data_IF_758303406410
#
_entry.id   IF_758303406410
#
_cell.length_a   1.000
_cell.length_b   1.000
_cell.length_c   1.000
_cell.angle_alpha   90.00
_cell.angle_beta   90.00
_cell.angle_gamma   90.00
#
_symmetry.space_group_name_H-M   'P 1'
#
loop_
_entity.id
_entity.type
_entity.pdbx_description
1 polymer ?
#
# COMPACT_ATOMS: atom_id res chain seq x y z
N UNK A 1 -43.85 101.24 34.27
CA UNK A 1 -42.23 101.41 33.83
C UNK A 1 -42.42 100.29 32.40
N UNK A 2 -42.44 101.37 31.35
CA UNK A 2 -42.31 100.57 30.06
C UNK A 2 -41.32 99.65 29.43
N UNK A 3 -40.04 99.84 29.99
CA UNK A 3 -39.08 98.98 29.92
C UNK A 3 -39.16 97.36 29.72
N UNK A 4 -40.23 97.33 30.86
CA UNK A 4 -40.25 95.93 31.07
C UNK A 4 -41.11 95.23 30.10
N UNK A 5 -42.42 95.98 30.00
CA UNK A 5 -42.92 95.48 28.62
C UNK A 5 -42.19 95.17 27.40
N UNK A 6 -41.61 95.93 27.31
CA UNK A 6 -40.47 96.17 25.87
C UNK A 6 -39.53 95.13 26.20
N UNK A 7 -39.24 94.84 27.05
CA UNK A 7 -38.29 93.16 27.23
C UNK A 7 -39.10 92.29 26.95
N UNK A 8 -40.00 91.80 27.15
CA UNK A 8 -41.37 90.72 27.11
C UNK A 8 -41.48 91.08 25.30
N UNK A 9 -41.58 91.31 24.68
CA UNK A 9 -42.22 91.79 23.41
C UNK A 9 -40.98 91.07 22.43
N UNK A 10 -39.63 91.68 23.09
CA UNK A 10 -38.47 91.13 22.32
C UNK A 10 -37.98 89.97 22.34
N UNK A 11 -37.92 89.70 23.75
CA UNK A 11 -38.16 87.83 24.21
C UNK A 11 -39.12 87.01 23.26
N UNK A 12 -40.12 87.75 23.59
CA UNK A 12 -40.89 86.58 22.79
C UNK A 12 -41.21 86.51 21.19
N UNK A 13 -40.33 87.89 20.55
CA UNK A 13 -40.25 87.66 18.86
C UNK A 13 -38.82 86.89 18.61
N UNK A 14 -37.52 86.52 19.55
CA UNK A 14 -36.97 86.20 19.64
C UNK A 14 -37.23 84.20 19.42
N UNK A 15 -38.09 84.27 21.42
CA UNK A 15 -37.80 82.66 21.07
C UNK A 15 -39.13 82.27 20.10
N UNK A 16 -39.82 82.58 19.48
CA UNK A 16 -40.74 82.44 18.08
C UNK A 16 -40.07 81.84 17.19
N UNK A 17 -39.35 83.27 17.05
CA UNK A 17 -37.77 82.39 15.50
C UNK A 17 -37.80 81.81 16.29
N UNK A 18 -36.48 81.60 17.20
CA UNK A 18 -35.95 80.12 17.65
C UNK A 18 -36.46 79.13 17.35
N UNK A 19 -38.00 79.12 18.05
CA UNK A 19 -38.65 77.88 17.71
C UNK A 19 -38.68 77.16 16.38
N UNK A 20 -39.11 78.10 15.49
CA UNK A 20 -39.36 78.26 14.14
C UNK A 20 -38.38 77.62 13.64
N UNK A 21 -37.23 78.35 13.55
CA UNK A 21 -36.06 77.88 13.34
C UNK A 21 -34.79 76.63 13.54
N UNK A 22 -35.62 76.21 14.97
CA UNK A 22 -35.25 75.07 15.91
C UNK A 22 -36.11 73.62 15.05
N UNK A 23 -37.45 74.11 15.54
CA UNK A 23 -38.29 72.69 14.28
C UNK A 23 -38.27 72.93 13.37
N UNK A 24 -37.93 73.66 11.99
CA UNK A 24 -37.56 73.45 10.93
C UNK A 24 -36.42 72.77 10.86
N UNK A 25 -35.28 73.24 11.42
CA UNK A 25 -33.95 72.16 11.30
C UNK A 25 -33.94 70.99 12.08
N UNK A 26 -34.91 70.32 13.20
CA UNK A 26 -35.02 69.08 13.53
C UNK A 26 -35.82 68.44 12.97
N UNK A 27 -36.73 68.83 12.26
CA UNK A 27 -37.61 67.98 11.25
C UNK A 27 -36.92 67.67 9.75
N UNK A 28 -36.09 68.62 9.57
CA UNK A 28 -35.23 68.36 7.77
C UNK A 28 -33.95 67.25 8.39
N UNK A 29 -33.47 67.68 10.03
CA UNK A 29 -32.10 66.43 10.27
C UNK A 29 -32.86 65.16 10.47
N UNK A 30 -33.97 65.06 11.07
CA UNK A 30 -34.69 63.94 12.13
C UNK A 30 -35.32 63.17 10.77
N UNK A 31 -36.25 64.02 9.49
CA UNK A 31 -36.88 63.25 8.49
C UNK A 31 -35.94 62.77 7.48
N UNK A 32 -34.99 63.77 7.25
CA UNK A 32 -34.33 63.92 6.11
C UNK A 32 -32.42 63.04 6.42
N UNK A 33 -31.87 63.35 7.77
CA UNK A 33 -30.56 63.08 7.51
C UNK A 33 -30.67 61.60 8.35
N UNK A 34 -31.57 61.83 9.68
CA UNK A 34 -31.11 60.70 10.33
C UNK A 34 -31.55 59.32 9.74
N UNK A 35 -32.31 59.25 8.97
CA UNK A 35 -32.93 58.04 7.89
C UNK A 35 -31.56 57.70 7.10
N UNK A 36 -31.00 58.13 6.25
CA UNK A 36 -29.93 58.12 5.70
C UNK A 36 -29.21 57.80 6.84
N UNK A 37 -28.26 58.00 7.54
CA UNK A 37 -27.69 57.45 8.10
C UNK A 37 -28.14 55.83 8.70
N UNK A 38 -28.95 55.94 9.25
CA UNK A 38 -29.41 55.09 9.30
C UNK A 38 -29.76 53.43 8.52
N UNK A 39 -29.69 53.76 7.36
CA UNK A 39 -29.85 52.89 6.06
C UNK A 39 -28.58 52.86 5.65
N UNK A 40 -27.66 53.29 5.92
CA UNK A 40 -25.89 53.05 5.83
C UNK A 40 -26.05 52.09 6.65
N UNK A 41 -25.70 52.31 8.66
CA UNK A 41 -25.49 51.66 9.05
C UNK A 41 -26.20 50.03 9.16
N UNK A 42 -27.42 50.06 8.61
CA UNK A 42 -28.08 48.73 8.40
C UNK A 42 -27.41 47.93 6.86
N UNK A 43 -27.34 48.59 6.02
CA UNK A 43 -26.48 47.99 5.11
C UNK A 43 -24.74 47.48 5.14
N UNK A 44 -24.27 48.42 6.09
CA UNK A 44 -23.16 47.77 6.46
C UNK A 44 -23.00 46.42 7.53
N UNK A 45 -24.10 46.66 8.11
CA UNK A 45 -24.22 45.33 9.40
C UNK A 45 -24.89 43.65 8.39
N UNK A 46 -25.90 44.62 7.69
CA UNK A 46 -25.87 43.27 6.36
C UNK A 46 -24.81 42.64 5.69
N UNK A 47 -24.37 43.21 5.24
CA UNK A 47 -23.35 43.02 4.43
C UNK A 47 -22.00 42.34 5.20
N UNK A 48 -21.96 42.88 6.55
CA UNK A 48 -20.85 41.87 7.35
C UNK A 48 -21.31 40.53 7.85
N UNK A 49 -22.78 40.92 8.14
CA UNK A 49 -23.33 39.24 8.21
C UNK A 49 -23.29 38.22 7.39
N UNK A 50 -24.01 38.64 6.29
CA UNK A 50 -23.73 37.91 4.88
C UNK A 50 -22.29 37.46 4.57
N UNK A 51 -21.58 38.72 4.63
CA UNK A 51 -19.54 38.05 4.51
C UNK A 51 -19.40 36.98 5.54
N UNK A 52 -20.13 37.12 6.79
CA UNK A 52 -19.80 36.18 8.01
C UNK A 52 -20.19 34.85 7.27
N UNK A 53 -21.61 34.81 7.67
CA UNK A 53 -22.26 33.59 6.86
C UNK A 53 -21.55 32.92 5.60
N UNK A 54 -21.09 33.64 5.28
CA UNK A 54 -20.51 32.89 3.46
C UNK A 54 -19.52 32.38 3.83
N UNK A 55 -18.40 33.19 4.93
CA UNK A 55 -17.08 32.73 5.21
C UNK A 55 -17.26 31.29 6.42
N UNK A 56 -18.15 31.20 6.74
CA UNK A 56 -18.56 30.41 8.23
C UNK A 56 -18.93 28.87 6.96
N UNK A 57 -19.97 29.31 5.93
CA UNK A 57 -20.27 28.09 4.58
C UNK A 57 -18.86 27.55 4.08
N UNK A 58 -17.96 28.45 3.61
CA UNK A 58 -16.85 28.10 2.78
C UNK A 58 -15.88 27.46 3.50
N UNK A 59 -16.10 27.94 4.98
CA UNK A 59 -15.34 26.93 5.59
C UNK A 59 -15.25 25.02 6.47
N UNK A 60 -16.93 25.53 6.34
CA UNK A 60 -17.60 24.32 6.86
C UNK A 60 -17.64 23.66 5.67
N UNK A 61 -17.64 24.09 4.36
CA UNK A 61 -17.59 22.70 3.09
C UNK A 61 -16.12 22.38 2.79
N UNK A 62 -15.08 23.70 3.50
CA UNK A 62 -13.90 22.68 2.75
C UNK A 62 -13.22 22.06 4.20
N UNK A 63 -13.49 21.84 5.31
CA UNK A 63 -13.82 20.99 6.43
C UNK A 63 -14.33 19.89 5.86
N UNK A 64 -15.60 19.56 5.29
CA UNK A 64 -15.91 18.45 4.68
C UNK A 64 -15.14 17.76 3.80
N UNK A 65 -14.96 18.58 2.81
CA UNK A 65 -14.06 18.02 1.71
C UNK A 65 -13.08 17.62 2.14
N UNK A 66 -12.55 18.41 3.36
CA UNK A 66 -11.18 17.23 3.55
C UNK A 66 -11.09 16.54 4.58
N UNK A 67 -12.17 16.56 5.10
CA UNK A 67 -13.04 14.93 6.04
C UNK A 67 -12.92 13.83 4.95
N UNK A 68 -13.41 14.13 3.91
CA UNK A 68 -13.77 13.27 3.16
C UNK A 68 -12.79 12.93 1.75
N UNK A 69 -11.50 13.67 1.26
CA UNK A 69 -10.30 13.25 0.84
C UNK A 69 -9.57 12.58 1.78
N UNK A 70 -9.72 12.57 3.27
CA UNK A 70 -8.64 12.12 4.23
C UNK A 70 -9.52 10.16 4.36
N UNK A 71 -11.19 10.08 4.38
CA UNK A 71 -11.17 9.22 4.16
C UNK A 71 -11.36 8.10 3.15
N UNK A 72 -11.26 9.13 1.82
CA UNK A 72 -11.28 8.16 0.91
C UNK A 72 -9.41 7.51 0.30
N UNK A 73 -8.74 8.37 0.85
CA UNK A 73 -6.81 8.56 1.04
C UNK A 73 -6.54 7.06 2.15
N UNK A 74 -7.22 7.40 3.00
CA UNK A 74 -7.00 6.14 4.11
C UNK A 74 -7.57 4.47 3.65
N UNK A 75 -8.92 5.01 3.22
CA UNK A 75 -9.50 3.71 2.25
C UNK A 75 -8.40 3.12 1.24
N UNK A 76 -8.15 4.03 -0.13
CA UNK A 76 -6.95 3.36 -0.75
C UNK A 76 -6.07 3.19 -0.33
N UNK A 77 -5.23 3.72 1.03
CA UNK A 77 -3.90 3.41 1.53
C UNK A 77 -3.82 1.58 1.86
N UNK A 78 -5.38 1.27 2.54
CA UNK A 78 -5.51 0.29 3.16
C UNK A 78 -6.10 -0.80 2.22
N UNK A 79 -6.93 -0.67 0.81
CA UNK A 79 -7.02 -1.37 -0.48
C UNK A 79 -5.75 -1.70 -1.28
N UNK A 80 -5.00 -0.66 -1.17
CA UNK A 80 -3.84 -1.30 -1.70
C UNK A 80 -2.30 -1.96 -0.77
N UNK A 81 -2.30 -1.51 0.41
CA UNK A 81 -1.69 -2.70 1.31
C UNK A 81 -2.98 -4.10 1.10
N UNK A 82 -4.03 -3.94 1.15
CA UNK A 82 -4.85 -5.29 1.03
C UNK A 82 -3.88 -5.85 0.08
N UNK A 83 -4.22 -5.37 -1.35
CA UNK A 83 -4.11 -5.93 -2.65
C UNK A 83 -2.06 -6.18 -2.21
N UNK A 84 -1.27 -5.61 -1.90
CA UNK A 84 0.21 -5.87 -2.20
C UNK A 84 0.52 -6.91 -1.17
N UNK A 85 -0.60 -7.66 0.10
CA UNK A 85 -0.75 -8.62 0.78
C UNK A 85 -1.04 -9.68 0.18
N UNK A 86 -2.30 -9.89 -0.83
CA UNK A 86 -3.11 -10.73 -1.08
C UNK A 86 -2.00 -11.15 -2.58
N UNK A 87 -1.25 -10.00 -3.27
CA UNK A 87 -0.33 -10.88 -3.99
C UNK A 87 1.09 -11.29 -3.80
N UNK A 88 1.46 -10.78 -2.36
CA UNK A 88 2.51 -11.52 -2.38
C UNK A 88 2.22 -13.28 -1.56
N UNK A 89 0.79 -13.37 -0.64
CA UNK A 89 0.26 -14.38 -0.43
C UNK A 89 0.11 -15.38 -1.60
N UNK A 90 -0.23 -14.64 -2.81
CA UNK A 90 -0.27 -15.88 -4.12
C UNK A 90 0.79 -16.02 -4.47
N UNK A 91 1.69 -14.96 -4.67
CA UNK A 91 2.84 -15.18 -5.33
C UNK A 91 4.13 -16.46 -4.58
N UNK A 92 3.57 -16.43 -2.59
CA UNK A 92 4.19 -17.56 -2.04
C UNK A 92 3.91 -18.74 -2.45
N UNK A 93 2.40 -18.93 -2.80
CA UNK A 93 1.52 -20.11 -3.20
C UNK A 93 2.18 -20.61 -4.56
N UNK A 94 2.52 -20.03 -4.92
CA UNK A 94 2.65 -20.12 -6.71
C UNK A 94 4.43 -20.96 -6.52
N UNK A 95 5.13 -20.28 -5.84
CA UNK A 95 6.40 -20.63 -5.48
C UNK A 95 6.94 -22.38 -5.14
N UNK A 96 5.59 -22.06 -3.60
CA UNK A 96 6.28 -23.39 -3.11
C UNK A 96 5.39 -24.31 -3.86
N UNK A 97 4.12 -24.30 -4.11
CA UNK A 97 4.16 -25.46 -5.79
C UNK A 97 4.96 -25.64 -6.33
N UNK A 98 5.66 -24.55 -7.20
CA UNK A 98 6.75 -25.11 -8.19
C UNK A 98 8.00 -25.57 -7.48
N UNK A 99 8.45 -25.34 -6.59
CA UNK A 99 9.30 -25.78 -5.73
C UNK A 99 8.78 -27.33 -5.14
N UNK A 100 7.60 -27.40 -4.75
CA UNK A 100 7.52 -28.95 -4.54
C UNK A 100 7.10 -29.89 -5.88
N UNK A 101 6.95 -29.12 -6.67
CA UNK A 101 6.86 -29.70 -8.60
C UNK A 101 8.22 -30.16 -8.80
N UNK A 102 9.56 -28.93 -8.39
CA UNK A 102 10.84 -29.40 -9.10
C UNK A 102 11.27 -30.33 -7.78
N UNK A 103 11.32 -30.72 -6.64
CA UNK A 103 11.38 -31.36 -6.29
C UNK A 103 11.37 -32.72 -6.07
N UNK A 104 9.66 -32.78 -6.69
CA UNK A 104 9.53 -34.27 -7.10
C UNK A 104 10.42 -34.97 -8.69
N UNK A 105 11.03 -33.96 -9.31
CA UNK A 105 11.37 -34.13 -10.34
C UNK A 105 12.67 -34.41 -10.44
N UNK A 106 13.89 -33.82 -9.43
CA UNK A 106 14.81 -33.84 -8.60
C UNK A 106 15.25 -35.01 -8.43
N UNK A 107 14.07 -35.64 -7.38
CA UNK A 107 14.15 -36.87 -6.36
C UNK A 107 13.99 -38.11 -7.41
N UNK A 108 13.39 -38.04 -8.70
CA UNK A 108 13.35 -38.92 -9.87
C UNK A 108 14.30 -38.98 -10.53
N UNK A 109 15.30 -38.46 -10.87
CA UNK A 109 16.25 -37.83 -11.64
C UNK A 109 17.50 -38.47 -10.74
N UNK A 110 17.44 -38.48 -9.57
CA UNK A 110 18.50 -38.89 -8.28
C UNK A 110 18.24 -40.81 -8.68
N UNK A 111 16.99 -41.29 -8.10
CA UNK A 111 16.43 -42.16 -7.94
C UNK A 111 16.65 -43.27 -9.77
N UNK A 112 16.78 -42.79 -10.53
CA UNK A 112 17.10 -43.03 -12.03
C UNK A 112 18.54 -43.40 -11.60
N UNK A 113 19.53 -41.91 -11.84
CA UNK A 113 21.03 -41.67 -11.34
C UNK A 113 21.35 -42.95 -10.50
N UNK A 114 21.06 -43.13 -9.41
CA UNK A 114 21.22 -44.44 -8.10
C UNK A 114 20.95 -45.30 -9.15
N UNK A 115 19.93 -45.52 -9.72
CA UNK A 115 19.77 -46.92 -10.29
C UNK A 115 20.77 -47.33 -11.74
N UNK A 116 21.20 -45.77 -12.28
CA UNK A 116 22.09 -46.50 -13.51
C UNK A 116 23.80 -46.88 -12.79
N UNK A 117 24.17 -45.94 -11.57
CA UNK A 117 24.94 -45.86 -10.94
C UNK A 117 25.51 -48.12 -10.15
N UNK A 118 24.17 -48.18 -9.60
CA UNK A 118 24.18 -49.47 -9.27
C UNK A 118 24.21 -50.74 -10.17
N UNK A 119 23.33 -50.26 -11.52
CA UNK A 119 23.36 -51.35 -12.18
C UNK A 119 24.81 -51.49 -13.33
N UNK A 120 26.02 -50.16 -13.46
CA UNK A 120 27.17 -49.95 -13.93
C UNK A 120 28.63 -50.78 -12.78
N UNK A 121 27.83 -50.64 -11.71
CA UNK A 121 29.08 -51.07 -10.78
C UNK A 121 28.55 -52.69 -10.80
N UNK A 122 27.57 -53.39 -10.86
CA UNK A 122 27.32 -55.09 -11.19
C UNK A 122 27.80 -55.02 -12.04
N UNK A 123 27.96 -54.17 -13.52
CA UNK A 123 28.57 -54.71 -14.21
C UNK A 123 30.20 -54.52 -14.66
N UNK A 124 30.43 -53.47 -13.96
CA UNK A 124 31.91 -53.47 -14.01
C UNK A 124 33.03 -54.64 -13.38
N UNK A 125 31.65 -55.45 -11.81
CA UNK A 125 32.05 -56.16 -11.18
C UNK A 125 32.16 -57.69 -11.76
N UNK A 126 31.10 -57.73 -12.92
CA UNK A 126 31.05 -59.09 -13.81
C UNK A 126 32.46 -58.66 -14.30
N UNK A 127 32.81 -57.74 -15.32
CA UNK A 127 33.64 -57.72 -16.04
C UNK A 127 35.11 -58.19 -15.22
N UNK A 128 35.20 -57.68 -14.00
CA UNK A 128 36.56 -57.98 -13.42
C UNK A 128 36.24 -59.47 -13.25
N UNK A 129 35.41 -59.89 -12.76
CA UNK A 129 35.37 -61.48 -12.95
C UNK A 129 35.41 -62.50 -14.29
N UNK A 130 35.23 -61.56 -15.36
CA UNK A 130 35.39 -62.60 -16.23
C UNK A 130 37.34 -62.18 -17.16
N UNK A 131 37.17 -61.40 -16.76
CA UNK A 131 38.79 -60.62 -16.70
C UNK A 131 39.76 -61.71 -15.67
N UNK A 132 39.44 -61.55 -14.39
CA UNK A 132 40.25 -62.59 -13.50
C UNK A 132 40.23 -63.79 -13.83
N UNK A 133 39.04 -64.12 -14.81
CA UNK A 133 38.99 -65.73 -14.74
C UNK A 133 40.19 -66.29 -15.61
N UNK A 134 39.63 -64.97 -16.81
CA UNK A 134 41.08 -65.46 -18.23
C UNK A 134 42.52 -65.20 -17.72
N UNK A 135 42.77 -64.15 -16.97
CA UNK A 135 43.61 -64.02 -16.61
C UNK A 135 44.23 -64.90 -15.69
N UNK A 136 43.70 -65.90 -14.71
CA UNK A 136 43.82 -67.11 -14.23
C UNK A 136 44.19 -68.35 -14.99
N UNK A 137 42.98 -68.57 -16.08
CA UNK A 137 43.19 -69.75 -17.19
C UNK A 137 44.81 -69.55 -17.98
N UNK A 138 45.07 -68.10 -18.39
CA UNK A 138 46.06 -68.13 -19.32
C UNK A 138 47.27 -68.08 -18.25
N UNK A 139 47.58 -68.00 -17.02
CA UNK A 139 48.70 -67.99 -16.04
C UNK A 139 48.94 -69.43 -16.03
N UNK A 140 47.66 -70.30 -15.59
CA UNK A 140 48.02 -71.87 -15.02
C UNK A 140 47.90 -72.48 -16.72
N UNK A 141 47.25 -72.02 -17.69
CA UNK A 141 47.75 -72.75 -18.98
C UNK A 141 49.31 -72.50 -19.27
N UNK A 142 50.01 -71.59 -19.16
CA UNK A 142 51.47 -71.08 -19.47
C UNK A 142 52.35 -72.26 -18.71
N UNK A 143 52.48 -72.12 -17.12
CA UNK A 143 52.69 -72.27 -16.41
C UNK A 143 52.38 -73.93 -15.57
N UNK A 144 51.68 -74.78 -15.67
CA UNK A 144 51.59 -76.04 -15.74
C UNK A 144 50.95 -76.70 -16.78
N UNK A 145 50.96 -76.02 -18.00
CA UNK A 145 50.59 -77.10 -19.13
C UNK A 145 49.51 -77.79 -19.21
N UNK A 146 48.82 -77.18 -18.43
CA UNK A 146 46.94 -77.86 -17.77
C UNK A 146 45.67 -77.31 -18.72
N UNK A 147 45.15 -78.23 -19.76
CA UNK A 147 43.93 -76.95 -19.60
C UNK A 147 42.96 -77.47 -19.24
N UNK A 148 42.21 -76.33 -18.71
CA UNK A 148 41.29 -76.22 -17.81
C UNK A 148 39.91 -75.84 -17.96
N UNK A 149 38.55 -76.94 -17.83
CA UNK A 149 37.40 -76.31 -17.81
C UNK A 149 36.99 -74.78 -17.40
N UNK A 150 36.43 -74.14 -18.58
CA UNK A 150 35.95 -73.24 -18.55
C UNK A 150 35.08 -72.23 -17.14
N UNK A 151 34.19 -73.53 -17.36
CA UNK A 151 32.86 -73.35 -15.98
C UNK A 151 33.78 -73.18 -14.60
N UNK A 152 35.10 -74.29 -14.60
CA UNK A 152 35.76 -74.67 -13.14
C UNK A 152 36.39 -73.89 -12.70
N UNK A 153 37.20 -73.20 -13.85
CA UNK A 153 37.75 -71.96 -13.67
C UNK A 153 36.97 -70.63 -13.26
N UNK A 154 35.67 -70.39 -13.86
CA UNK A 154 35.15 -69.06 -13.37
C UNK A 154 34.37 -69.31 -11.71
N UNK A 155 34.15 -71.24 -11.75
CA UNK A 155 33.40 -70.55 -10.68
C UNK A 155 34.23 -70.53 -9.04
N UNK A 156 35.87 -71.13 -9.31
CA UNK A 156 36.81 -71.13 -8.63
C UNK A 156 37.08 -69.54 -8.34
N UNK A 157 37.05 -69.15 -9.24
CA UNK A 157 37.45 -67.23 -9.36
C UNK A 157 36.32 -66.95 -8.42
N UNK A 158 34.82 -67.07 -8.95
CA UNK A 158 33.68 -66.01 -8.31
C UNK A 158 34.03 -66.75 -6.35
N UNK A 159 34.36 -67.80 -6.14
CA UNK A 159 34.53 -68.09 -4.72
C UNK A 159 35.65 -67.38 -4.21
N UNK A 160 36.60 -67.15 -4.40
CA UNK A 160 37.78 -66.43 -4.20
C UNK A 160 37.51 -64.80 -3.75
N UNK A 161 36.55 -64.53 -4.94
CA UNK A 161 36.51 -62.65 -5.25
C UNK A 161 35.16 -62.54 -4.51
N UNK A 162 34.47 -63.49 -4.16
CA UNK A 162 33.20 -63.32 -3.04
C UNK A 162 33.63 -63.42 -1.54
N UNK A 163 34.92 -63.54 -1.30
CA UNK A 163 35.77 -63.92 0.03
C UNK A 163 36.88 -63.03 0.26
N UNK A 164 37.16 -62.10 -0.66
CA UNK A 164 38.07 -61.61 -0.61
C UNK A 164 37.53 -59.78 0.21
#
# INVERSE_FOLDING_TARGET
MPQIAQLAATYSSQIFWMLIFFGFTFFVVGRGMVPKVMDTVAQRDKQIADDLAAAERFRASADAEEEAWRTRENANRAEAQALIAEARAKAAAVTTERLATAQVAIDATLAEAETRISQARRSAAAEIEDVAADAAREIVSRIAGLTLDDGAVRSAVKENLVHG
#
